data_IF_774387715162
#
_entry.id   IF_774387715162
#
_cell.length_a   1.000
_cell.length_b   1.000
_cell.length_c   1.000
_cell.angle_alpha   90.00
_cell.angle_beta   90.00
_cell.angle_gamma   90.00
#
_symmetry.space_group_name_H-M   'P 1'
#
loop_
_entity.id
_entity.type
_entity.pdbx_description
1 polymer ?
#
# COMPACT_ATOMS: atom_id res chain seq x y z
N UNK A 1 -13.59 -1.95 -10.91
CA UNK A 1 -12.06 -1.88 -10.77
C UNK A 1 -11.53 -0.27 -10.65
N UNK A 2 -10.59 0.24 -9.35
CA UNK A 2 -10.55 1.22 -9.44
C UNK A 2 -9.14 1.67 -9.81
N UNK A 3 -8.22 0.91 -10.42
CA UNK A 3 -7.12 1.10 -11.44
C UNK A 3 -7.37 0.07 -12.33
N UNK A 4 -6.65 0.38 -13.24
CA UNK A 4 -5.77 -0.84 -14.03
C UNK A 4 -4.41 -1.32 -13.86
N UNK A 5 -4.59 -2.66 -13.90
CA UNK A 5 -3.36 -3.24 -13.61
C UNK A 5 -2.41 -2.68 -14.27
N UNK A 6 -2.27 -3.40 -16.10
CA UNK A 6 -1.48 -2.94 -16.66
C UNK A 6 -0.95 -1.29 -16.83
N UNK A 7 -1.93 -0.34 -16.77
CA UNK A 7 -1.79 0.96 -17.14
C UNK A 7 -0.97 1.30 -15.96
N UNK A 8 -1.20 0.82 -13.92
CA UNK A 8 -0.37 1.49 -13.08
C UNK A 8 0.82 0.47 -13.11
N UNK A 9 0.89 -0.37 -13.77
CA UNK A 9 2.52 -1.22 -14.00
C UNK A 9 2.91 -0.54 -14.78
N UNK A 10 2.81 -0.20 -16.58
CA UNK A 10 3.47 0.84 -16.92
C UNK A 10 3.69 2.00 -16.47
N UNK A 11 3.17 2.77 -16.00
CA UNK A 11 3.10 3.40 -15.12
C UNK A 11 4.36 3.67 -14.18
N UNK A 12 4.43 2.64 -13.46
CA UNK A 12 5.52 2.43 -12.15
C UNK A 12 6.36 1.84 -13.09
N UNK A 13 6.66 0.95 -13.90
CA UNK A 13 8.11 0.68 -14.67
C UNK A 13 8.41 2.06 -15.26
N UNK A 14 7.78 2.63 -15.90
CA UNK A 14 8.51 4.44 -16.38
C UNK A 14 9.42 5.23 -15.58
N UNK A 15 8.52 5.45 -14.29
CA UNK A 15 9.64 6.05 -13.35
C UNK A 15 11.06 5.03 -12.56
N UNK A 16 11.18 3.90 -12.56
CA UNK A 16 12.23 3.27 -12.58
C UNK A 16 13.26 3.43 -13.63
N UNK A 17 13.12 3.38 -15.21
CA UNK A 17 13.00 4.04 -16.41
C UNK A 17 13.51 5.05 -16.49
N UNK A 18 13.59 6.11 -15.58
CA UNK A 18 13.37 7.21 -15.37
C UNK A 18 12.84 8.52 -15.14
N UNK A 19 11.93 8.18 -15.82
CA UNK A 19 10.67 9.50 -15.74
C UNK A 19 9.89 9.52 -14.27
N UNK A 20 10.57 10.29 -13.39
CA UNK A 20 9.82 10.46 -11.85
C UNK A 20 10.63 10.37 -11.19
N UNK A 21 11.71 9.37 -11.79
CA UNK A 21 12.59 8.68 -10.84
C UNK A 21 12.56 9.01 -8.96
N UNK A 22 11.78 7.82 -8.57
CA UNK A 22 12.17 7.75 -6.98
C UNK A 22 12.65 6.90 -6.54
N UNK A 23 13.72 5.96 -6.95
CA UNK A 23 14.42 4.98 -6.51
C UNK A 23 13.69 4.01 -5.68
N UNK A 24 12.54 3.30 -5.99
CA UNK A 24 12.27 2.69 -5.06
C UNK A 24 12.65 1.20 -4.31
N UNK A 25 12.61 1.13 -3.59
CA UNK A 25 12.91 -0.31 -2.67
C UNK A 25 11.66 -1.06 -2.25
N UNK A 26 11.97 -2.37 -2.10
CA UNK A 26 10.87 -3.07 -1.46
C UNK A 26 10.95 -3.47 -0.36
N UNK A 27 10.59 -2.41 0.84
CA UNK A 27 11.00 -2.43 2.14
C UNK A 27 10.16 -3.83 2.68
N UNK A 28 8.96 -4.11 2.32
CA UNK A 28 7.99 -5.49 3.34
C UNK A 28 6.65 -6.01 2.20
N UNK A 29 6.65 -6.66 1.59
CA UNK A 29 5.78 -7.30 1.30
C UNK A 29 4.94 -8.35 1.73
N UNK A 30 3.86 -8.36 2.83
CA UNK A 30 2.77 -9.38 3.72
C UNK A 30 1.67 -9.61 2.92
N UNK A 31 1.21 -10.78 3.40
CA UNK A 31 -0.25 -11.22 2.66
C UNK A 31 -0.73 -12.09 4.08
N UNK A 32 -1.82 -11.63 4.57
CA UNK A 32 -2.70 -12.40 5.55
C UNK A 32 -4.16 -11.57 6.07
N UNK A 33 -4.55 -12.65 6.40
CA UNK A 33 -5.73 -12.40 6.74
C UNK A 33 -6.38 -11.47 8.15
N UNK A 34 -6.66 -10.22 7.73
CA UNK A 34 -7.47 -8.91 8.48
C UNK A 34 -8.97 -8.97 9.34
N UNK A 35 -9.10 -8.74 10.49
CA UNK A 35 -9.93 -8.72 11.21
C UNK A 35 -10.88 -7.39 10.65
N UNK A 36 -12.21 -7.22 10.50
CA UNK A 36 -12.94 -6.36 10.26
C UNK A 36 -14.16 -6.39 11.04
N UNK A 37 -14.15 -5.23 11.68
CA UNK A 37 -15.20 -4.38 12.26
C UNK A 37 -15.84 -3.64 12.02
N UNK A 38 -17.24 -3.36 12.43
CA UNK A 38 -17.82 -2.30 12.31
C UNK A 38 -18.52 -1.91 13.66
N UNK A 39 -19.40 -0.28 13.82
CA UNK A 39 -19.48 0.15 14.86
C UNK A 39 -21.24 0.28 14.81
N UNK A 40 -22.10 0.12 14.91
CA UNK A 40 -23.49 -0.10 14.47
C UNK A 40 -24.27 0.99 15.58
N UNK A 41 -24.87 1.53 14.46
CA UNK A 41 -25.55 2.78 15.60
C UNK A 41 -26.61 2.35 16.47
N UNK A 42 -27.37 1.12 16.34
CA UNK A 42 -28.14 0.02 17.34
C UNK A 42 -27.22 -0.18 18.39
N UNK A 43 -26.04 -0.11 18.30
CA UNK A 43 -25.20 -1.12 19.76
C UNK A 43 -24.39 -0.64 20.29
N UNK A 44 -24.14 0.85 19.73
CA UNK A 44 -22.72 1.40 19.88
C UNK A 44 -21.32 1.15 20.61
N UNK A 45 -21.01 0.14 19.77
CA UNK A 45 -19.82 -0.71 20.21
C UNK A 45 -19.21 -1.45 18.79
N UNK A 46 -17.83 -1.94 19.19
CA UNK A 46 -17.62 -2.59 17.95
C UNK A 46 -17.62 -4.33 17.64
N UNK A 47 -18.30 -4.30 16.70
CA UNK A 47 -18.49 -5.92 16.48
C UNK A 47 -17.74 -6.42 14.91
N UNK A 48 -17.55 -7.54 15.26
CA UNK A 48 -16.77 -8.48 14.51
C UNK A 48 -17.40 -9.35 13.29
N UNK A 49 -16.83 -8.60 12.12
CA UNK A 49 -17.91 -9.53 11.16
C UNK A 49 -16.92 -10.34 10.12
N UNK A 50 -15.87 -10.71 10.52
CA UNK A 50 -15.12 -11.57 10.17
C UNK A 50 -14.08 -11.01 9.36
N UNK A 51 -13.21 -12.05 8.65
CA UNK A 51 -11.92 -11.60 8.08
C UNK A 51 -11.62 -11.06 6.52
N UNK A 52 -10.39 -10.75 6.06
CA UNK A 52 -10.37 -10.22 5.06
C UNK A 52 -8.70 -10.70 4.26
N UNK A 53 -8.75 -11.42 3.73
CA UNK A 53 -7.18 -11.81 2.60
C UNK A 53 -7.09 -10.59 2.19
N UNK A 54 -5.93 -10.08 2.93
CA UNK A 54 -5.26 -8.83 1.94
C UNK A 54 -3.48 -8.75 1.95
N UNK A 55 -3.08 -8.22 1.08
CA UNK A 55 -1.49 -8.17 0.80
C UNK A 55 -1.25 -6.82 0.46
N UNK A 56 -0.35 -6.63 1.62
CA UNK A 56 0.38 -5.10 1.88
C UNK A 56 1.60 -4.97 1.32
N UNK A 57 2.02 -4.10 0.48
CA UNK A 57 3.28 -3.58 0.04
C UNK A 57 3.91 -2.25 0.53
N UNK A 58 5.31 -1.77 1.32
CA UNK A 58 5.76 -0.78 1.75
C UNK A 58 6.81 -0.92 1.07
N UNK A 59 6.73 0.60 0.19
CA UNK A 59 8.07 0.89 -0.54
C UNK A 59 8.86 1.73 -0.05
N UNK A 60 10.01 2.08 0.33
CA UNK A 60 11.16 2.67 0.55
C UNK A 60 11.67 3.60 -0.77
N UNK A 61 11.46 4.73 -0.55
CA UNK A 61 12.01 5.70 -1.52
C UNK A 61 13.16 6.69 -1.19
N UNK A 62 13.90 7.51 -2.23
CA UNK A 62 14.73 8.55 -1.82
C UNK A 62 14.60 8.86 -0.36
N UNK A 63 15.72 9.43 -0.14
CA UNK A 63 15.45 10.47 0.88
C UNK A 63 15.53 11.62 0.71
N UNK A 64 14.83 12.53 1.73
CA UNK A 64 15.11 13.86 2.13
C UNK A 64 16.02 14.82 2.83
N UNK A 65 16.24 16.01 2.81
CA UNK A 65 17.01 16.71 3.60
C UNK A 65 16.05 17.96 3.66
N UNK A 66 15.53 18.30 5.03
CA UNK A 66 14.53 18.96 5.55
C UNK A 66 15.14 19.75 6.46
N UNK A 67 15.18 21.51 6.43
CA UNK A 67 16.10 22.40 7.57
C UNK A 67 15.48 21.77 8.75
N UNK A 68 14.34 21.49 9.31
CA UNK A 68 13.79 21.05 10.40
C UNK A 68 13.76 19.71 11.32
N UNK A 69 14.39 18.50 10.37
CA UNK A 69 14.61 17.28 10.69
C UNK A 69 15.77 16.51 10.59
N UNK A 70 16.49 15.40 10.57
CA UNK A 70 17.48 14.89 10.25
C UNK A 70 16.87 14.45 8.96
N UNK A 71 17.83 14.29 7.70
CA UNK A 71 17.70 13.20 6.57
C UNK A 71 16.90 11.92 6.40
N UNK A 72 15.77 11.56 5.58
CA UNK A 72 15.13 10.14 6.27
C UNK A 72 14.61 9.98 4.93
N UNK A 73 14.36 8.48 4.94
CA UNK A 73 13.83 7.71 3.52
C UNK A 73 12.26 8.60 3.29
N UNK A 74 11.94 8.81 2.19
CA UNK A 74 10.30 8.44 1.82
C UNK A 74 9.69 6.79 1.62
N UNK A 75 8.50 6.98 1.93
CA UNK A 75 7.66 6.03 1.42
C UNK A 75 6.76 6.09 0.48
N UNK A 76 6.23 4.72 0.24
CA UNK A 76 5.38 4.46 -0.98
C UNK A 76 4.59 2.95 -0.38
N UNK A 77 3.21 3.31 -0.40
CA UNK A 77 2.23 2.54 0.18
C UNK A 77 1.47 1.23 -0.94
N UNK A 78 1.14 0.71 -0.75
CA UNK A 78 0.32 -0.53 -1.64
C UNK A 78 -0.95 -1.11 -0.92
N UNK A 79 -2.03 -1.44 -1.07
CA UNK A 79 -2.63 -2.75 -0.28
C UNK A 79 -3.57 -3.09 -1.21
N UNK A 80 -3.95 -4.47 -1.56
CA UNK A 80 -5.37 -5.18 -2.19
C UNK A 80 -5.61 -6.30 -2.01
N UNK A 81 -7.16 -6.49 -2.29
CA UNK A 81 -7.49 -7.56 -1.96
C UNK A 81 -6.84 -8.85 -2.79
N UNK A 82 -6.60 -9.73 -2.21
CA UNK A 82 -6.29 -10.72 -3.58
C UNK A 82 -7.28 -11.44 -4.14
N UNK A 83 -7.17 -11.38 -5.74
CA UNK A 83 -8.42 -11.84 -6.51
C UNK A 83 -8.00 -13.44 -6.68
N UNK A 84 -8.54 -14.55 -6.26
CA UNK A 84 -8.05 -15.65 -6.26
C UNK A 84 -8.39 -15.81 -8.10
N UNK A 85 -7.01 -16.17 -8.51
CA UNK A 85 -6.75 -16.37 -10.05
C UNK A 85 -7.34 -15.97 -10.67
N UNK A 86 -6.46 -15.72 -12.14
CA UNK A 86 -6.51 -15.54 -13.71
C UNK A 86 -6.93 -17.56 -13.91
#
# INVERSE_FOLDING_TARGET
MRGDEGFLLALSYSTQRGYGRTHPFAGEIRTGYVSLEIVPEELGFAVDIGEILLTECEMVNGFVDPEDRPPHFTRGYGLVFWPRRA
#
